data_IF_146522071699
#
_entry.id   IF_146522071699
#
_cell.length_a   1.000
_cell.length_b   1.000
_cell.length_c   1.000
_cell.angle_alpha   90.00
_cell.angle_beta   90.00
_cell.angle_gamma   90.00
#
_symmetry.space_group_name_H-M   'P 1'
#
loop_
_entity.id
_entity.type
_entity.pdbx_description
1 polymer ?
#
# COMPACT_ATOMS: atom_id res chain seq x y z
N UNK A 1 45.43 -31.99 -25.27
CA UNK A 1 46.30 -31.23 -23.39
C UNK A 1 46.01 -29.54 -22.91
N UNK A 2 45.13 -29.39 -22.27
CA UNK A 2 44.88 -27.92 -21.92
C UNK A 2 44.55 -26.90 -22.28
N UNK A 3 43.68 -25.80 -22.24
CA UNK A 3 43.30 -24.56 -21.36
C UNK A 3 42.37 -24.18 -22.21
N UNK A 4 40.85 -23.84 -21.89
CA UNK A 4 40.90 -23.08 -20.51
C UNK A 4 39.45 -23.18 -20.52
N UNK A 5 38.99 -23.44 -19.12
CA UNK A 5 37.75 -23.39 -18.39
C UNK A 5 37.95 -21.64 -18.50
N UNK A 6 36.90 -21.31 -19.35
CA UNK A 6 36.14 -19.97 -19.20
C UNK A 6 35.43 -19.70 -18.02
N UNK A 7 35.91 -18.94 -16.77
CA UNK A 7 34.68 -18.70 -15.60
C UNK A 7 33.90 -17.94 -15.95
N UNK A 8 32.61 -18.33 -15.69
CA UNK A 8 31.23 -17.80 -15.31
C UNK A 8 31.44 -16.01 -14.84
N UNK A 9 30.54 -15.18 -15.59
CA UNK A 9 30.13 -14.57 -14.79
C UNK A 9 29.40 -13.91 -15.19
N UNK A 10 27.94 -14.33 -15.04
CA UNK A 10 26.64 -14.03 -15.52
C UNK A 10 26.04 -13.21 -14.12
N UNK A 11 26.23 -11.78 -13.87
CA UNK A 11 25.56 -10.90 -13.53
C UNK A 11 24.16 -10.65 -13.78
N UNK A 12 23.79 -11.81 -12.87
CA UNK A 12 22.34 -11.22 -13.53
C UNK A 12 21.58 -10.20 -12.04
N UNK A 13 21.96 -9.13 -12.34
CA UNK A 13 21.68 -7.35 -11.38
C UNK A 13 20.37 -7.62 -11.95
N UNK A 14 19.38 -8.22 -11.76
CA UNK A 14 17.54 -8.14 -11.55
C UNK A 14 17.76 -7.83 -9.97
N UNK A 15 17.90 -6.74 -9.60
CA UNK A 15 17.14 -6.18 -8.51
C UNK A 15 16.36 -5.09 -9.04
N UNK A 16 15.17 -5.82 -9.94
CA UNK A 16 14.12 -4.68 -10.17
C UNK A 16 13.27 -5.32 -9.08
N UNK A 17 12.98 -4.39 -8.01
CA UNK A 17 11.98 -3.82 -7.27
C UNK A 17 11.40 -3.35 -7.83
N UNK A 18 9.87 -3.08 -8.56
CA UNK A 18 9.45 -2.70 -8.93
C UNK A 18 9.19 -1.61 -8.17
N UNK A 19 8.91 -0.63 -8.96
CA UNK A 19 8.96 1.08 -8.67
C UNK A 19 7.57 1.17 -7.98
N UNK A 20 7.61 2.16 -6.49
CA UNK A 20 5.87 2.60 -6.53
C UNK A 20 5.37 3.12 -7.41
N UNK A 21 4.18 2.95 -7.99
CA UNK A 21 3.28 3.92 -8.37
C UNK A 21 3.05 4.54 -7.97
N UNK A 22 3.99 5.89 -7.89
CA UNK A 22 3.05 7.34 -7.87
C UNK A 22 1.76 7.77 -7.92
N UNK A 23 1.45 7.57 -9.12
CA UNK A 23 0.27 7.83 -9.00
C UNK A 23 -1.23 7.18 -8.24
N UNK A 24 -0.52 6.32 -7.22
CA UNK A 24 -1.50 5.75 -6.31
C UNK A 24 -2.96 5.12 -6.98
N UNK A 25 -2.60 4.46 -8.38
CA UNK A 25 -4.02 3.82 -8.84
C UNK A 25 -5.04 2.61 -8.12
N UNK A 26 -4.48 1.79 -7.70
CA UNK A 26 -4.85 0.67 -6.76
C UNK A 26 -5.76 1.63 -5.80
N UNK A 27 -5.18 2.49 -4.96
CA UNK A 27 -5.70 3.32 -4.36
C UNK A 27 -7.45 3.89 -4.67
N UNK A 28 -6.94 4.49 -5.65
CA UNK A 28 -8.28 5.67 -6.52
C UNK A 28 -9.25 4.30 -6.91
N UNK A 29 -8.98 3.03 -7.40
CA UNK A 29 -9.62 2.27 -7.58
C UNK A 29 -10.64 1.76 -6.49
N UNK A 30 -9.85 1.45 -5.02
CA UNK A 30 -10.75 1.35 -3.77
C UNK A 30 -11.73 2.48 -3.62
N UNK A 31 -10.87 3.60 -3.57
CA UNK A 31 -12.41 4.72 -3.32
C UNK A 31 -13.02 5.26 -4.31
N UNK A 32 -13.08 4.49 -5.41
CA UNK A 32 -14.21 4.69 -6.26
C UNK A 32 -15.08 3.95 -6.20
N UNK A 33 -15.02 2.83 -5.92
CA UNK A 33 -16.18 1.57 -5.34
C UNK A 33 -16.39 1.23 -4.56
N UNK A 34 -15.49 1.49 -2.97
CA UNK A 34 -16.05 2.06 -2.02
C UNK A 34 -16.19 3.57 -1.31
N UNK A 35 -16.30 4.91 -1.83
CA UNK A 35 -16.95 5.83 -1.12
C UNK A 35 -18.55 5.73 -1.49
N UNK A 36 -18.85 6.64 -0.14
CA UNK A 36 -20.55 7.07 -0.53
C UNK A 36 -20.72 8.24 -1.04
N UNK A 37 -21.67 8.58 -1.24
CA UNK A 37 -22.07 10.08 -2.00
C UNK A 37 -21.76 11.39 -1.00
N UNK A 38 -21.42 10.84 0.18
CA UNK A 38 -20.96 12.18 0.90
C UNK A 38 -19.61 11.96 0.83
N UNK A 39 -18.86 10.99 0.39
CA UNK A 39 -17.75 10.90 0.68
C UNK A 39 -16.68 10.35 1.59
N UNK A 40 -17.84 9.31 2.10
CA UNK A 40 -17.18 8.78 2.91
C UNK A 40 -16.88 7.46 2.43
N UNK A 41 -16.19 6.77 3.68
CA UNK A 41 -15.82 4.82 3.35
C UNK A 41 -16.81 4.03 3.96
N UNK A 42 -17.56 3.64 2.68
CA UNK A 42 -18.23 2.61 2.32
C UNK A 42 -17.70 1.32 3.69
N UNK A 43 -17.25 1.29 4.83
CA UNK A 43 -16.98 -0.02 5.31
C UNK A 43 -17.65 -1.00 5.08
N UNK A 44 -18.39 -1.56 5.52
CA UNK A 44 -19.34 -2.56 5.60
C UNK A 44 -18.76 -3.41 3.97
N UNK A 45 -18.92 -2.75 3.44
CA UNK A 45 -19.25 -3.51 1.50
C UNK A 45 -17.13 -3.86 1.56
N UNK A 46 -16.52 -2.68 1.57
CA UNK A 46 -15.19 -3.04 1.63
C UNK A 46 -15.02 -4.14 2.69
N UNK A 47 -15.15 -3.67 3.80
CA UNK A 47 -14.71 -5.54 4.62
C UNK A 47 -15.40 -6.40 4.41
N UNK A 48 -16.71 -7.04 3.43
CA UNK A 48 -17.02 -8.07 3.00
C UNK A 48 -16.03 -8.10 1.77
N UNK A 49 -15.62 -7.65 1.17
CA UNK A 49 -14.97 -7.72 0.13
C UNK A 49 -13.49 -7.92 0.39
N UNK A 50 -12.21 -7.26 0.89
CA UNK A 50 -11.92 -8.09 1.68
C UNK A 50 -11.37 -9.13 2.06
N UNK A 51 -12.73 -9.67 2.75
CA UNK A 51 -12.44 -11.07 3.23
C UNK A 51 -13.05 -12.12 2.01
N UNK A 52 -13.84 -11.99 1.32
CA UNK A 52 -14.26 -12.56 -0.64
C UNK A 52 -12.78 -12.45 -0.97
N UNK A 53 -12.24 -11.33 -0.77
CA UNK A 53 -10.60 -11.66 -1.87
C UNK A 53 -9.20 -11.20 -1.75
N UNK A 54 -8.78 -12.61 -1.17
CA UNK A 54 -7.08 -12.27 -0.68
C UNK A 54 -6.28 -11.26 -1.62
N UNK A 55 -6.81 -11.23 -2.57
CA UNK A 55 -5.43 -10.22 -3.43
C UNK A 55 -6.14 -9.14 -3.43
N UNK A 56 -7.49 -8.62 -2.60
CA UNK A 56 -8.28 -7.13 -2.80
C UNK A 56 -7.07 -5.66 -3.30
N UNK A 57 -7.21 -5.01 -4.36
CA UNK A 57 -6.41 -4.13 -4.33
C UNK A 57 -5.94 -3.40 -3.30
N UNK A 58 -6.65 -2.76 -2.33
CA UNK A 58 -6.63 -2.05 -0.87
C UNK A 58 -5.52 -2.86 -0.25
N UNK A 59 -5.34 -4.26 -0.43
CA UNK A 59 -4.51 -5.45 0.78
C UNK A 59 -2.83 -4.99 -0.08
N UNK A 60 -3.26 -5.08 -1.46
CA UNK A 60 -1.51 -5.09 -2.60
C UNK A 60 -0.91 -3.88 -2.82
N UNK A 61 -1.94 -2.82 -2.31
CA UNK A 61 -1.71 -1.10 -2.38
C UNK A 61 -1.23 -0.79 -0.96
N UNK A 62 -1.52 -1.52 -0.04
CA UNK A 62 -0.59 -1.19 1.69
C UNK A 62 0.73 -2.27 1.87
N UNK A 63 0.63 -3.41 0.79
CA UNK A 63 1.74 -4.08 0.64
C UNK A 63 3.00 -3.30 -0.20
N UNK A 64 2.52 -2.58 -0.80
CA UNK A 64 3.23 -1.53 -2.11
C UNK A 64 3.88 -0.44 -0.98
N UNK A 65 3.21 0.09 -0.68
CA UNK A 65 2.98 1.16 0.52
C UNK A 65 4.40 0.96 1.68
N UNK A 66 4.38 -0.20 1.81
CA UNK A 66 5.24 -0.71 2.88
C UNK A 66 6.49 -1.13 2.49
N UNK A 67 6.48 -1.64 1.23
CA UNK A 67 7.81 -2.42 0.68
C UNK A 67 9.02 -0.65 -0.46
N UNK A 68 8.29 0.59 -0.16
CA UNK A 68 8.90 1.83 -0.16
C UNK A 68 9.83 1.50 0.91
N UNK A 69 11.10 1.97 -0.34
CA UNK A 69 12.60 2.50 1.08
C UNK A 69 13.24 4.04 0.83
N UNK A 70 13.98 4.11 2.42
CA UNK A 70 13.75 5.48 2.32
C UNK A 70 14.20 6.01 1.08
N UNK A 71 15.74 5.60 0.21
CA UNK A 71 16.24 6.24 -0.88
C UNK A 71 15.24 6.14 -2.57
N UNK A 72 13.95 5.16 -2.16
CA UNK A 72 13.06 5.63 -3.17
C UNK A 72 12.39 6.72 -2.71
N UNK A 73 11.69 6.66 -1.51
CA UNK A 73 10.95 7.85 -1.25
C UNK A 73 11.70 9.41 -1.60
N UNK A 74 13.14 9.28 -1.10
CA UNK A 74 13.80 10.40 -1.14
C UNK A 74 14.28 10.76 -2.49
N UNK A 75 14.04 10.15 -3.46
CA UNK A 75 14.24 10.19 -5.02
C UNK A 75 13.25 10.74 -5.60
N UNK A 76 11.58 11.02 -5.02
CA UNK A 76 10.69 11.76 -5.15
C UNK A 76 10.59 13.35 -5.42
N UNK A 77 10.10 13.66 -6.05
CA UNK A 77 9.35 15.15 -5.83
C UNK A 77 8.68 15.22 -4.74
N UNK A 78 8.96 16.51 -3.88
CA UNK A 78 8.15 16.86 -2.67
C UNK A 78 6.96 17.15 -3.07
N UNK A 79 6.07 16.94 -4.02
CA UNK A 79 4.75 16.61 -4.35
C UNK A 79 4.30 15.37 -3.94
N UNK A 80 5.08 14.48 -4.90
CA UNK A 80 4.98 13.10 -4.75
C UNK A 80 5.26 12.45 -3.31
N UNK A 81 6.26 12.97 -2.35
CA UNK A 81 6.62 12.50 -1.44
C UNK A 81 5.12 13.32 -0.63
N UNK A 82 4.78 14.11 -0.64
CA UNK A 82 3.61 14.56 0.31
C UNK A 82 2.37 14.07 -0.01
N UNK A 83 1.98 13.20 -1.79
CA UNK A 83 0.67 12.55 -1.75
C UNK A 83 1.15 11.13 -1.17
N UNK A 84 2.57 10.99 -1.42
CA UNK A 84 2.72 9.30 -0.83
C UNK A 84 2.51 9.19 1.12
N UNK A 85 2.58 10.53 1.23
CA UNK A 85 2.43 10.00 3.30
C UNK A 85 1.13 9.99 3.02
N UNK A 86 0.53 11.38 2.73
CA UNK A 86 -1.03 11.43 2.90
C UNK A 86 -2.13 10.27 2.60
N UNK A 87 -1.48 9.26 1.59
CA UNK A 87 -2.28 8.46 0.66
C UNK A 87 -1.88 7.33 1.92
N UNK A 88 -1.00 6.99 2.07
CA UNK A 88 -0.29 6.06 3.15
C UNK A 88 -0.82 6.30 4.58
N UNK A 89 -1.25 7.13 4.99
CA UNK A 89 -1.85 8.17 6.52
C UNK A 89 -3.54 7.44 5.87
N UNK A 90 -3.97 7.58 5.02
CA UNK A 90 -5.62 7.64 4.88
C UNK A 90 -6.03 5.93 4.55
N UNK A 91 -4.67 5.51 4.04
CA UNK A 91 -4.80 3.70 3.79
C UNK A 91 -4.72 2.98 4.71
N UNK A 92 -3.73 3.11 5.97
CA UNK A 92 -3.64 2.66 6.48
C UNK A 92 -4.49 2.82 7.92
N UNK A 93 -5.18 3.80 8.07
CA UNK A 93 -6.19 4.38 8.82
C UNK A 93 -7.95 4.00 8.31
N UNK A 94 -7.80 3.58 7.50
CA UNK A 94 -8.79 2.88 6.46
C UNK A 94 -8.68 1.05 7.15
N UNK A 95 -7.62 0.78 6.91
CA UNK A 95 -7.43 -1.10 7.25
C UNK A 95 -8.07 -1.22 8.95
N UNK A 96 -6.77 0.16 9.84
CA UNK A 96 -7.20 -0.17 11.17
C UNK A 96 -8.85 -0.09 11.71
N UNK A 97 -9.47 0.53 10.40
CA UNK A 97 -11.27 1.05 10.68
C UNK A 97 -11.51 -0.47 10.95
N UNK A 98 -11.15 -0.78 9.62
CA UNK A 98 -11.80 -2.54 8.98
C UNK A 98 -11.45 -3.70 9.73
N UNK A 99 -10.16 -3.36 10.79
CA UNK A 99 -9.76 -4.74 11.66
C UNK A 99 -10.37 -4.06 13.01
N UNK A 100 -11.23 -3.06 13.27
CA UNK A 100 -11.75 -2.95 14.40
C UNK A 100 -13.39 -2.63 14.30
N UNK A 101 -14.13 -3.06 12.82
CA UNK A 101 -15.33 -2.76 12.41
C UNK A 101 -16.19 -3.47 12.84
N UNK A 102 -17.54 -3.11 13.83
CA UNK A 102 -17.67 -2.17 13.50
C UNK A 102 -17.39 -0.81 14.78
N UNK A 103 -17.17 0.25 14.51
CA UNK A 103 -16.16 1.16 15.51
C UNK A 103 -16.78 2.55 15.88
N UNK A 104 -17.46 3.20 16.78
CA UNK A 104 -18.28 4.18 16.62
C UNK A 104 -17.10 5.44 16.66
N UNK A 105 -15.70 4.84 17.22
CA UNK A 105 -14.57 6.29 16.85
C UNK A 105 -13.61 5.76 16.98
N UNK A 106 -13.02 5.97 16.31
CA UNK A 106 -11.45 5.28 16.13
C UNK A 106 -10.56 5.64 17.18
N UNK A 107 -11.14 6.94 18.26
CA UNK A 107 -10.39 6.76 19.53
C UNK A 107 -10.63 6.08 20.53
N UNK A 108 -11.87 5.18 20.82
CA UNK A 108 -12.57 4.39 21.24
C UNK A 108 -11.91 2.76 21.14
N UNK A 109 -11.33 2.81 20.09
CA UNK A 109 -10.34 1.54 19.54
C UNK A 109 -9.09 1.55 20.79
N UNK A 110 -8.11 0.51 20.72
CA UNK A 110 -7.03 0.23 21.56
C UNK A 110 -5.93 0.35 20.43
N UNK A 111 -4.56 0.88 20.77
CA UNK A 111 -3.59 1.22 20.35
C UNK A 111 -3.55 2.39 20.06
N UNK A 112 -2.64 2.68 18.68
CA UNK A 112 -2.60 4.20 18.57
C UNK A 112 -3.27 5.57 18.36
N UNK A 113 -4.43 5.15 18.12
CA UNK A 113 -5.84 6.49 18.00
C UNK A 113 -6.27 6.16 19.76
N UNK A 114 -5.90 6.19 20.74
CA UNK A 114 -6.66 5.40 21.89
C UNK A 114 -6.28 7.33 22.59
N UNK A 115 -7.46 7.54 22.67
CA UNK A 115 -7.31 8.92 23.94
C UNK A 115 -9.42 9.24 24.23
#
# INVERSE_FOLDING_TARGET
MGRLVAFVLALTLSWIGNAFDTSHALWGEVLNQYRTDNGLVAYAPLKAAMAANPKHPLRTYLTHLSAVSAPSFDSWSRDEQMAFLINAYNAFTVQWVLHHYPVTSIKKTVGWFAS
#
